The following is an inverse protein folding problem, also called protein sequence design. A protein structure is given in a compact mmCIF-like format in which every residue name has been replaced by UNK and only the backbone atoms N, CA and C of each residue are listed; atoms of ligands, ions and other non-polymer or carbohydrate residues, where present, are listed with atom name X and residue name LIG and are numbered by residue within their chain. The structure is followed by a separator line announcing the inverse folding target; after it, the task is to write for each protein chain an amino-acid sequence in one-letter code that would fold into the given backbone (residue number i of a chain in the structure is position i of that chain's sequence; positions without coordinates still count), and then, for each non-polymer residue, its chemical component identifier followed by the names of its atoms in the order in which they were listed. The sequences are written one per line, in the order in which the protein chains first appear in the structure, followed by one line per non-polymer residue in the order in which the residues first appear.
data_IF_222512330255
#
_entry.id   IF_222512330255
#
_cell.length_a   1.000
_cell.length_b   1.000
_cell.length_c   1.000
_cell.angle_alpha   90.00
_cell.angle_beta   90.00
_cell.angle_gamma   90.00
#
_symmetry.space_group_name_H-M   'P 1'
#
loop_
_entity.id
_entity.type
_entity.pdbx_description
1 polymer ?
#
# COMPACT_ATOMS: atom_id res chain seq x y z
N UNK A 1 12.07 -22.30 -2.26
CA UNK A 1 11.11 -22.34 -2.61
C UNK A 1 10.43 -20.98 -3.23
N UNK A 2 9.92 -21.82 -4.62
CA UNK A 2 10.03 -20.57 -5.71
C UNK A 2 9.56 -21.24 -6.57
N UNK A 3 8.22 -22.15 -6.96
CA UNK A 3 8.10 -22.74 -7.95
C UNK A 3 6.79 -22.26 -8.85
N UNK A 4 7.56 -22.75 -9.79
CA UNK A 4 6.24 -21.66 -11.10
C UNK A 4 4.55 -21.54 -11.01
N UNK A 5 4.53 -22.48 -9.83
CA UNK A 5 3.23 -22.98 -9.68
C UNK A 5 2.41 -21.86 -8.53
N UNK A 6 3.53 -21.52 -7.75
CA UNK A 6 3.32 -20.96 -6.67
C UNK A 6 2.52 -19.78 -6.90
N UNK A 7 1.57 -19.28 -6.02
CA UNK A 7 0.87 -17.40 -5.75
C UNK A 7 1.86 -16.57 -5.68
N UNK A 8 1.35 -15.35 -6.02
CA UNK A 8 1.87 -13.68 -5.73
C UNK A 8 0.31 -13.56 -4.77
N UNK A 9 1.01 -13.45 -3.73
CA UNK A 9 -0.45 -12.97 -2.97
C UNK A 9 -0.72 -11.41 -3.03
N UNK A 10 -1.60 -10.84 -3.20
CA UNK A 10 -2.15 -9.50 -3.39
C UNK A 10 -3.02 -8.93 -2.09
N UNK A 11 -2.65 -8.22 -0.91
CA UNK A 11 -3.61 -7.97 -0.32
C UNK A 11 -4.12 -6.38 -0.14
N UNK A 12 -4.86 -6.51 0.34
CA UNK A 12 -5.17 -4.87 0.12
C UNK A 12 -6.49 -4.85 1.20
N UNK A 13 -6.68 -3.36 1.65
CA UNK A 13 -8.03 -3.39 3.05
C UNK A 13 -9.52 -3.25 1.97
N UNK A 14 -9.87 -3.71 1.18
CA UNK A 14 -10.51 -3.54 0.21
C UNK A 14 -10.52 -4.07 -1.46
N UNK A 15 -11.16 -3.66 -2.10
CA UNK A 15 -11.35 -3.53 -3.73
C UNK A 15 -10.03 -2.59 -4.39
N UNK A 16 -9.62 -1.41 -3.84
CA UNK A 16 -8.56 -0.73 -4.58
C UNK A 16 -7.64 -1.06 -5.28
N UNK A 17 -7.37 -2.52 -4.20
CA UNK A 17 -5.82 -3.17 -5.12
C UNK A 17 -6.08 -3.63 -6.29
N UNK A 18 -7.28 -4.08 -7.02
CA UNK A 18 -7.57 -4.50 -8.19
C UNK A 18 -6.65 -3.80 -9.09
N UNK A 19 -6.74 -2.52 -8.66
CA UNK A 19 -5.67 -1.59 -9.90
C UNK A 19 -4.38 -1.90 -10.01
N UNK A 20 -3.78 -2.30 -8.76
CA UNK A 20 -2.56 -3.17 -8.80
C UNK A 20 -2.46 -4.41 -9.39
N UNK A 21 -3.42 -5.32 -8.76
CA UNK A 21 -3.69 -6.53 -9.57
C UNK A 21 -3.41 -6.44 -11.29
N UNK A 22 -4.58 -5.77 -11.64
CA UNK A 22 -4.36 -5.49 -12.69
C UNK A 22 -2.85 -5.17 -13.83
N UNK A 23 -1.99 -4.54 -12.83
CA UNK A 23 -1.10 -4.14 -13.52
C UNK A 23 -0.17 -5.28 -13.05
N UNK A 24 0.14 -5.82 -12.72
CA UNK A 24 0.87 -6.87 -11.83
C UNK A 24 0.67 -8.06 -13.07
N UNK A 25 -0.57 -8.61 -13.55
CA UNK A 25 -1.25 -9.56 -14.43
C UNK A 25 -1.05 -9.02 -15.86
N UNK A 26 -0.14 -7.63 -15.75
CA UNK A 26 -0.08 -7.12 -17.73
C UNK A 26 1.62 -7.30 -17.73
N UNK A 27 2.20 -7.39 -16.45
CA UNK A 27 3.90 -6.90 -16.59
C UNK A 27 3.96 -8.82 -16.46
N UNK A 28 3.99 -9.30 -15.75
CA UNK A 28 3.92 -11.03 -15.51
C UNK A 28 2.66 -11.74 -15.57
N UNK A 29 2.60 -11.71 -17.26
CA UNK A 29 1.05 -12.99 -17.16
C UNK A 29 1.11 -14.26 -17.11
N UNK A 30 2.57 -14.74 -16.72
CA UNK A 30 3.12 -16.19 -16.44
C UNK A 30 2.53 -16.48 -15.20
N UNK A 31 2.21 -15.06 -14.01
CA UNK A 31 2.65 -15.48 -12.77
C UNK A 31 0.57 -16.25 -12.17
N UNK A 32 1.02 -16.60 -11.23
CA UNK A 32 -0.69 -17.10 -10.38
C UNK A 32 -0.80 -16.06 -9.54
N UNK A 33 -1.64 -15.41 -9.03
CA UNK A 33 -2.14 -14.57 -8.08
C UNK A 33 -3.43 -15.28 -7.05
N UNK A 34 -3.12 -14.72 -6.35
CA UNK A 34 -4.25 -14.71 -5.38
C UNK A 34 -4.82 -13.17 -4.42
N UNK A 35 -5.68 -12.77 -4.70
CA UNK A 35 -6.12 -11.49 -4.26
C UNK A 35 -7.02 -11.84 -3.05
N UNK A 36 -6.72 -11.27 -1.99
CA UNK A 36 -7.23 -10.79 -0.38
C UNK A 36 -7.84 -9.42 -0.32
N UNK A 37 -8.88 -9.24 -0.12
CA UNK A 37 -9.71 -7.96 -0.15
C UNK A 37 -10.64 -8.07 1.45
N UNK A 38 -9.44 -7.35 2.06
CA UNK A 38 -10.37 -7.46 3.58
C UNK A 38 -11.71 -6.17 3.56
N UNK A 39 -12.61 -6.16 3.05
CA UNK A 39 -13.68 -5.38 3.05
C UNK A 39 -14.57 -5.49 4.15
N UNK A 40 -14.54 -6.50 4.55
CA UNK A 40 -15.21 -6.83 6.52
C UNK A 40 -14.76 -5.51 7.18
N UNK A 41 -13.54 -5.44 7.15
CA UNK A 41 -12.75 -3.92 7.86
C UNK A 41 -12.43 -2.54 7.19
N UNK A 42 -12.62 -3.10 5.99
CA UNK A 42 -12.95 -1.59 5.42
C UNK A 42 -13.19 -0.42 6.12
N UNK A 43 -13.07 1.14 5.81
CA UNK A 43 -11.63 1.16 5.22
C UNK A 43 -10.46 1.43 6.35
N UNK A 44 -9.09 1.04 5.64
CA UNK A 44 -8.39 1.30 6.91
C UNK A 44 -7.99 2.45 7.28
N UNK A 45 -7.82 3.77 6.35
CA UNK A 45 -7.12 4.80 6.97
C UNK A 45 -7.77 5.42 7.82
N UNK A 46 -9.15 4.98 8.72
CA UNK A 46 -9.58 5.57 9.48
C UNK A 46 -9.33 5.11 11.18
N UNK A 47 -8.59 3.69 10.93
CA UNK A 47 -8.51 3.02 11.73
C UNK A 47 -6.73 3.10 13.03
N UNK A 48 -6.68 2.80 13.93
CA UNK A 48 -5.66 2.98 14.22
C UNK A 48 -4.60 2.08 14.29
N UNK A 49 -3.25 2.72 13.96
CA UNK A 49 -2.12 2.24 13.35
C UNK A 49 -1.83 0.33 13.56
N UNK A 50 -2.05 -0.17 15.25
CA UNK A 50 -2.11 -1.21 15.96
C UNK A 50 -3.36 -2.39 15.46
N UNK A 51 -4.10 -1.97 15.34
CA UNK A 51 -5.27 -2.83 14.74
C UNK A 51 -4.90 -2.68 13.14
N UNK A 52 -4.87 -1.72 12.50
CA UNK A 52 -4.36 -1.93 10.81
C UNK A 52 -3.45 -3.16 10.74
N UNK A 53 -2.49 -2.90 11.71
CA UNK A 53 -0.72 -3.78 11.66
C UNK A 53 -1.65 -5.60 12.03
N UNK A 54 -2.55 -5.45 13.40
CA UNK A 54 -2.93 -6.87 13.68
C UNK A 54 -3.83 -7.57 12.37
N UNK A 55 -4.78 -7.07 11.67
CA UNK A 55 -5.62 -7.26 10.56
C UNK A 55 -4.66 -7.81 9.11
N UNK A 56 -3.62 -6.82 9.15
CA UNK A 56 -2.57 -7.18 8.15
C UNK A 56 -2.10 -8.70 8.49
N UNK A 57 -1.49 -8.75 9.33
CA UNK A 57 -0.73 -9.98 10.14
C UNK A 57 -1.79 -10.93 10.07
N UNK A 58 -2.61 -10.67 10.74
CA UNK A 58 -3.50 -12.08 10.23
C UNK A 58 -4.28 -12.40 9.20
N UNK A 59 -4.81 -11.81 8.01
CA UNK A 59 -4.96 -11.62 6.77
C UNK A 59 -3.53 -12.49 6.05
N UNK A 60 -2.51 -12.26 6.28
CA UNK A 60 -1.13 -12.61 5.68
C UNK A 60 -1.21 -14.33 5.98
N UNK A 61 -1.27 -14.74 7.73
CA UNK A 61 -1.01 -15.85 8.08
C UNK A 61 -1.83 -16.78 7.42
N UNK A 62 -3.67 -15.94 7.27
CA UNK A 62 -4.51 -16.63 6.57
C UNK A 62 -4.12 -17.27 4.95
N UNK A 63 -3.56 -16.65 4.47
CA UNK A 63 -3.20 -16.64 2.58
C UNK A 63 -2.16 -17.72 2.78
N UNK A 64 -0.70 -17.48 3.51
CA UNK A 64 0.17 -18.40 4.03
C UNK A 64 -0.43 -19.96 4.29
N UNK A 65 -1.49 -19.62 5.10
CA UNK A 65 -2.01 -21.05 5.27
C UNK A 65 -2.82 -21.84 4.10
N UNK A 66 -3.62 -21.01 3.39
CA UNK A 66 -3.91 -21.65 2.72
C UNK A 66 -3.80 -21.57 1.18
N UNK A 67 -2.34 -21.04 0.80
CA UNK A 67 -2.41 -21.19 -0.67
C UNK A 67 -0.56 -21.03 -0.45
N UNK A 68 -0.07 -22.07 -1.42
CA UNK A 68 1.44 -21.80 -1.45
C UNK A 68 1.84 -20.59 -1.63
N UNK A 69 1.97 -19.43 -0.95
CA UNK A 69 3.09 -18.33 -1.81
C UNK A 69 4.27 -17.86 -1.66
N UNK A 70 4.78 -17.52 -2.77
CA UNK A 70 6.28 -17.36 -3.28
C UNK A 70 6.32 -15.39 -3.09
N UNK A 71 5.57 -14.79 -2.90
CA UNK A 71 5.78 -13.49 -2.67
C UNK A 71 4.34 -13.19 -2.07
N UNK A 72 4.35 -11.95 -1.61
CA UNK A 72 3.31 -11.24 -1.00
C UNK A 72 3.52 -9.46 -1.66
N UNK A 73 2.02 -8.92 -1.93
CA UNK A 73 2.39 -7.47 -2.37
C UNK A 73 1.34 -7.32 -1.72
N UNK A 74 1.10 -5.94 -0.71
CA UNK A 74 0.68 -5.38 0.25
C UNK A 74 -0.21 -4.05 -0.36
N UNK A 75 -0.80 -4.35 -1.56
CA UNK A 75 -1.22 -3.42 -2.09
C UNK A 75 -1.99 -2.10 -1.62
N UNK A 76 -2.75 -1.97 -0.28
CA UNK A 76 -2.89 -1.28 0.30
C UNK A 76 -2.08 -0.20 1.41
N UNK A 77 -1.78 1.46 0.96
CA UNK A 77 -0.94 2.22 1.65
C UNK A 77 -1.09 1.85 2.96
N UNK A 78 -2.15 2.20 3.29
CA UNK A 78 -2.16 2.19 4.93
C UNK A 78 -1.74 0.76 5.58
N UNK A 79 -1.82 -0.22 4.75
CA UNK A 79 -1.36 -1.45 5.57
C UNK A 79 -0.03 -1.46 5.40
N UNK A 80 0.80 -0.97 4.07
CA UNK A 80 1.82 -0.98 3.67
C UNK A 80 3.18 0.30 4.99
N UNK A 81 2.36 1.12 5.29
CA UNK A 81 2.68 1.86 6.32
C UNK A 81 2.45 1.37 7.53
N UNK A 82 2.06 0.77 8.12
CA UNK A 82 1.80 0.20 9.50
C UNK A 82 2.36 -0.94 9.46
N UNK A 83 2.18 -2.48 8.45
CA UNK A 83 2.81 -3.56 8.93
C UNK A 83 3.78 -4.14 7.84
N UNK A 84 4.60 -3.55 6.54
CA UNK A 84 5.67 -4.05 5.94
C UNK A 84 6.23 -4.49 6.65
N UNK A 85 7.01 -3.91 7.72
CA UNK A 85 8.39 -3.66 8.10
C UNK A 85 8.47 -4.47 9.05
N UNK A 86 7.34 -5.42 9.52
CA UNK A 86 7.08 -6.41 10.73
C UNK A 86 6.96 -7.75 10.14
N UNK A 87 5.95 -7.53 8.69
CA UNK A 87 6.30 -8.56 7.92
C UNK A 87 7.15 -8.97 7.52
N UNK A 88 8.34 -8.53 7.28
CA UNK A 88 9.77 -8.98 6.99
C UNK A 88 10.12 -8.92 7.68
N UNK A 89 10.08 -8.93 8.76
CA UNK A 89 10.88 -9.17 10.34
C UNK A 89 10.83 -10.68 10.62
N UNK A 90 8.97 -10.47 10.37
CA UNK A 90 8.49 -12.23 10.66
C UNK A 90 9.01 -13.09 9.31
N UNK A 91 9.25 -12.72 8.16
CA UNK A 91 8.93 -13.61 7.38
C UNK A 91 10.40 -13.58 6.54
N UNK A 92 11.89 -13.58 6.79
CA UNK A 92 12.98 -12.98 6.36
C UNK A 92 13.24 -13.73 4.43
N UNK A 93 12.46 -14.86 4.56
CA UNK A 93 12.69 -15.46 3.25
C UNK A 93 11.29 -15.43 2.98
N UNK A 94 10.71 -14.55 2.83
CA UNK A 94 9.50 -14.24 1.89
C UNK A 94 9.98 -12.98 1.51
N UNK A 95 9.36 -12.47 0.17
CA UNK A 95 9.77 -11.56 -0.69
C UNK A 95 8.49 -10.48 -0.38
N UNK A 96 8.32 -9.48 0.53
CA UNK A 96 7.16 -9.02 0.71
C UNK A 96 7.33 -7.34 -0.19
N UNK A 97 6.46 -7.15 -0.69
CA UNK A 97 6.49 -5.52 -1.32
C UNK A 97 5.29 -4.86 -0.83
N UNK A 98 5.69 -4.20 -0.67
CA UNK A 98 4.36 -2.90 -0.17
C UNK A 98 4.46 -1.66 -1.50
N UNK A 99 3.40 -0.82 -1.26
CA UNK A 99 3.36 -0.01 -2.14
C UNK A 99 4.13 1.22 -1.18
N UNK A 100 4.70 1.95 -2.16
CA UNK A 100 5.93 3.00 -2.25
C UNK A 100 4.77 4.50 -2.38
N UNK A 101 5.19 5.34 -1.73
CA UNK A 101 3.92 6.68 -1.58
C UNK A 101 4.24 7.40 -2.84
N UNK A 102 3.56 7.58 -3.04
CA UNK A 102 3.92 8.64 -4.37
C UNK A 102 4.32 9.56 -4.61
N UNK A 103 4.30 10.34 -3.44
CA UNK A 103 5.21 11.32 -2.91
C UNK A 103 6.63 10.98 -3.07
N UNK A 104 7.06 9.81 -2.80
CA UNK A 104 8.70 9.79 -2.92
C UNK A 104 9.10 9.16 -4.32
N UNK A 105 8.06 8.94 -5.13
CA UNK A 105 8.27 8.60 -6.58
C UNK A 105 8.37 9.89 -7.64
N UNK A 106 7.68 10.87 -6.88
CA UNK A 106 7.48 12.37 -7.37
C UNK A 106 8.89 13.14 -6.76
N UNK A 107 9.08 12.97 -5.53
CA UNK A 107 10.98 13.68 -5.30
C UNK A 107 11.76 13.03 -5.76
N UNK A 108 11.82 11.61 -6.07
CA UNK A 108 13.48 11.31 -6.50
C UNK A 108 13.10 11.15 -8.54
N UNK A 109 12.10 11.65 -8.85
CA UNK A 109 12.14 11.92 -10.35
C UNK A 109 12.30 13.33 -10.53
N UNK A 110 11.71 14.46 -9.68
CA UNK A 110 11.87 15.81 -9.89
C UNK A 110 12.79 16.37 -8.23
N UNK A 111 14.03 15.82 -8.39
CA UNK A 111 14.82 16.29 -7.24
C UNK A 111 15.12 18.45 -7.24
N UNK A 112 14.62 18.74 -6.45
CA UNK A 112 14.72 20.05 -6.39
C UNK A 112 13.64 20.66 -6.94
N UNK A 113 12.59 20.17 -6.86
CA UNK A 113 11.55 20.63 -7.85
C UNK A 113 10.24 20.84 -7.10
N UNK A 114 8.81 21.09 -7.85
CA UNK A 114 7.71 21.75 -7.21
C UNK A 114 6.84 20.67 -6.69
N UNK A 115 6.18 19.95 -6.27
CA UNK A 115 5.40 18.53 -5.92
C UNK A 115 4.18 19.24 -5.34
N UNK A 116 3.02 19.18 -6.16
CA UNK A 116 1.60 19.51 -5.50
C UNK A 116 1.41 18.23 -4.99
N UNK A 117 0.53 17.97 -4.02
CA UNK A 117 -0.05 16.92 -3.35
C UNK A 117 -1.82 16.87 -3.18
N UNK A 118 -2.18 16.61 -3.72
CA UNK A 118 -3.88 16.34 -3.94
C UNK A 118 -4.29 15.55 -3.38
N UNK A 119 -5.09 15.70 -1.65
CA UNK A 119 -5.93 15.30 -0.86
C UNK A 119 -6.93 15.74 -0.56
N UNK A 120 -8.20 15.30 0.70
CA UNK A 120 -8.73 15.29 1.08
C UNK A 120 -8.33 16.34 2.33
N UNK A 121 -9.20 17.29 2.80
CA UNK A 121 -8.42 17.81 3.70
C UNK A 121 -8.62 17.71 5.53
N UNK A 122 -9.03 16.30 5.30
CA UNK A 122 -8.94 15.40 6.36
C UNK A 122 -7.26 14.98 6.42
N UNK A 123 -7.07 14.19 5.21
CA UNK A 123 -5.84 13.82 4.86
C UNK A 123 -5.02 14.61 5.26
N UNK A 124 -4.69 15.75 4.43
CA UNK A 124 -3.96 17.04 4.44
C UNK A 124 -3.65 17.55 5.99
N UNK A 125 -4.32 17.45 7.13
CA UNK A 125 -4.09 17.52 8.58
C UNK A 125 -4.04 16.74 9.23
N UNK A 126 -3.54 15.29 8.63
CA UNK A 126 -3.11 14.00 9.90
C UNK A 126 -1.94 13.97 10.20
N UNK A 127 -1.71 14.14 11.22
CA UNK A 127 0.12 13.84 11.21
C UNK A 127 0.51 13.02 11.03
N UNK A 128 0.26 11.33 10.43
CA UNK A 128 0.77 11.36 9.59
C UNK A 128 1.42 11.32 8.08
N UNK A 129 0.40 12.41 7.31
CA UNK A 129 0.65 12.89 6.16
C UNK A 129 2.22 13.58 6.16
N UNK A 130 2.27 14.35 7.41
CA UNK A 130 3.02 15.41 7.95
C UNK A 130 4.26 14.82 7.67
N UNK A 131 4.26 14.01 8.71
CA UNK A 131 5.81 12.87 8.75
C UNK A 131 6.17 12.24 7.63
N UNK A 132 5.42 11.94 6.75
CA UNK A 132 5.75 11.97 5.00
C UNK A 132 6.09 12.64 4.35
N UNK A 133 5.87 13.69 4.45
CA UNK A 133 5.81 15.29 3.70
C UNK A 133 7.54 15.48 4.37
N UNK A 134 7.80 15.45 5.44
CA UNK A 134 8.97 16.04 6.22
C UNK A 134 9.78 14.94 6.03
N UNK A 135 10.06 14.26 5.21
CA UNK A 135 10.88 13.48 4.93
C UNK A 135 11.50 13.40 3.45
N UNK A 136 10.38 14.64 3.37
CA UNK A 136 11.28 14.80 1.46
C UNK A 136 11.38 15.89 1.35
N UNK A 137 11.25 17.29 2.30
CA UNK A 137 11.38 18.30 2.27
C UNK A 137 12.96 18.97 2.02
N UNK A 138 14.11 18.18 2.14
CA UNK A 138 15.12 18.09 1.41
C UNK A 138 15.15 17.86 -0.07
N UNK A 139 14.72 17.18 -0.47
CA UNK A 139 14.98 16.57 -1.73
C UNK A 139 13.65 17.86 -2.99
N UNK A 140 12.58 18.10 -2.09
CA UNK A 140 11.81 18.75 -3.70
C UNK A 140 10.74 19.91 -2.00
N UNK A 141 10.17 20.90 -2.58
CA UNK A 141 8.94 22.05 -1.98
C UNK A 141 8.01 20.82 -2.55
N UNK A 142 7.36 20.84 -1.46
CA UNK A 142 5.92 20.27 -0.70
C UNK A 142 4.93 21.09 -0.85
N UNK A 143 4.01 21.27 -2.22
CA UNK A 143 2.63 21.68 -2.12
C UNK A 143 1.51 21.08 -1.47
N UNK A 144 0.96 21.33 -0.17
CA UNK A 144 -0.54 20.50 0.40
C UNK A 144 -1.76 21.37 -0.53
N UNK A 145 -2.29 20.65 -1.41
CA UNK A 145 -3.63 21.04 -2.26
C UNK A 145 -4.83 20.41 -1.86
N UNK A 146 -5.61 20.97 -1.24
CA UNK A 146 -6.58 20.44 -0.50
C UNK A 146 -7.89 20.38 -2.04
N UNK A 147 -8.49 18.82 -2.07
CA UNK A 147 -9.50 18.51 -3.42
C UNK A 147 -10.80 18.36 -2.43
N UNK A 148 -11.33 19.56 -2.04
CA UNK A 148 -13.05 19.34 -1.38
C UNK A 148 -13.99 18.95 -2.96
N UNK A 149 -14.98 17.36 -2.84
CA UNK A 149 -15.93 17.60 -3.80
C UNK A 149 -15.04 16.47 -4.62
N UNK A 150 -13.54 16.23 -4.57
CA UNK A 150 -13.74 15.10 -5.57
C UNK A 150 -13.80 13.93 -5.59
N UNK A 151 -14.16 13.14 -4.43
CA UNK A 151 -14.42 11.99 -3.69
C UNK A 151 -15.87 12.02 -4.47
N UNK A 152 -16.84 12.62 -4.06
CA UNK A 152 -17.70 12.96 -4.46
C UNK A 152 -18.51 12.83 -5.97
N UNK A 153 -17.35 13.12 -7.11
CA UNK A 153 -17.41 13.05 -8.47
C UNK A 153 -17.26 11.90 -8.75
N UNK A 154 -16.42 10.97 -8.22
CA UNK A 154 -15.63 10.04 -8.65
C UNK A 154 -16.67 8.94 -8.41
N UNK A 155 -17.31 8.97 -7.15
CA UNK A 155 -18.06 7.58 -6.81
C UNK A 155 -19.40 7.82 -7.31
#
# INVERSE_FOLDING_TARGET
MNQPHDYIAVFDSGVGGISVLRHLRRLLPGERFVYYGDSANAPYGTRPTDEVRRLTLTAVEYLQKHYPLKALVVACNTATAAAVKELRAAYPGFIVVGIEPALKVAADHFPGGRIGVLATEVTLREEKFDILLHRFDENATIYKIPVPGLVELVE
#
